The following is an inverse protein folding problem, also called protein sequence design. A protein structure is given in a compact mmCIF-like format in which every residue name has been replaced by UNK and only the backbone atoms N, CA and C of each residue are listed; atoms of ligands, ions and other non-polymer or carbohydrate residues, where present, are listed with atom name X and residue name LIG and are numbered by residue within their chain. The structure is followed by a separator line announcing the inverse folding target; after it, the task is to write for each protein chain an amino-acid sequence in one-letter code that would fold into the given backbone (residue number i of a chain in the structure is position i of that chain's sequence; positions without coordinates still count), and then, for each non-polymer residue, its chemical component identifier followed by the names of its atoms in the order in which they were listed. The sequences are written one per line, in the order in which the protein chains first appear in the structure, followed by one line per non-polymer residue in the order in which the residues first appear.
data_IF_264308514260
#
_entry.id   IF_264308514260
#
_cell.length_a   1.000
_cell.length_b   1.000
_cell.length_c   1.000
_cell.angle_alpha   90.00
_cell.angle_beta   90.00
_cell.angle_gamma   90.00
#
_symmetry.space_group_name_H-M   'P 1'
#
loop_
_entity.id
_entity.type
_entity.pdbx_description
1 polymer ?
#
# COMPACT_ATOMS: atom_id res chain seq x y z
N UNK A 1 12.82 -17.06 -25.41
CA UNK A 1 12.19 -16.78 -24.70
C UNK A 1 10.80 -17.77 -23.41
N UNK A 2 11.73 -18.68 -22.81
CA UNK A 2 10.12 -19.21 -22.12
C UNK A 2 9.26 -18.65 -21.69
N UNK A 3 8.16 -18.20 -21.98
CA UNK A 3 7.04 -17.45 -21.71
C UNK A 3 6.56 -18.18 -19.73
N UNK A 4 7.12 -17.13 -18.77
CA UNK A 4 6.09 -17.48 -17.74
C UNK A 4 4.45 -17.14 -17.89
N UNK A 5 3.39 -18.70 -17.21
CA UNK A 5 2.93 -18.23 -17.39
C UNK A 5 2.03 -18.57 -16.08
N UNK A 6 1.21 -17.38 -15.30
CA UNK A 6 0.80 -17.45 -13.79
C UNK A 6 0.16 -18.62 -13.81
N UNK A 7 0.49 -19.79 -12.57
CA UNK A 7 -0.29 -20.60 -12.40
C UNK A 7 -1.19 -19.93 -11.06
N UNK A 8 -2.35 -19.43 -11.87
CA UNK A 8 -3.52 -18.48 -10.72
C UNK A 8 -4.30 -19.95 -10.36
N UNK A 9 -3.84 -20.11 -8.68
CA UNK A 9 -5.25 -21.33 -8.24
C UNK A 9 -6.20 -20.03 -7.88
N UNK A 10 -7.15 -19.79 -8.54
CA UNK A 10 -8.09 -19.20 -8.06
C UNK A 10 -8.70 -20.22 -7.49
N UNK A 11 -9.52 -20.03 -6.23
CA UNK A 11 -11.03 -20.42 -5.92
C UNK A 11 -12.06 -20.59 -6.79
N UNK A 12 -12.68 -21.90 -6.96
CA UNK A 12 -13.71 -21.88 -7.74
C UNK A 12 -14.73 -20.63 -7.52
N UNK A 13 -14.81 -19.77 -8.59
CA UNK A 13 -15.22 -18.45 -8.53
C UNK A 13 -14.82 -17.09 -7.61
N UNK A 14 -13.46 -17.32 -7.19
CA UNK A 14 -12.95 -16.23 -6.22
C UNK A 14 -11.96 -15.68 -7.02
N UNK A 15 -12.45 -14.21 -6.61
CA UNK A 15 -12.07 -12.97 -6.34
C UNK A 15 -10.82 -12.89 -5.53
N UNK A 16 -10.30 -13.40 -4.66
CA UNK A 16 -9.38 -13.23 -3.48
C UNK A 16 -8.77 -14.55 -3.70
N UNK A 17 -7.16 -14.08 -3.05
CA UNK A 17 -6.27 -14.72 -3.20
C UNK A 17 -5.80 -14.97 -1.55
N UNK A 18 -5.63 -16.15 -1.15
CA UNK A 18 -5.40 -16.98 0.03
C UNK A 18 -4.01 -17.17 0.73
N UNK A 19 -3.13 -16.22 0.79
CA UNK A 19 -1.70 -16.97 1.42
C UNK A 19 -2.04 -17.75 2.71
N UNK A 20 -1.35 -18.55 2.65
CA UNK A 20 -1.62 -20.09 3.92
C UNK A 20 -0.42 -19.46 4.94
N UNK A 21 -0.79 -20.02 6.20
CA UNK A 21 0.54 -19.62 6.74
C UNK A 21 2.02 -20.61 6.33
N UNK A 22 3.14 -20.01 6.68
CA UNK A 22 4.19 -20.06 6.02
C UNK A 22 4.40 -19.76 4.55
N UNK A 23 3.74 -19.46 3.78
CA UNK A 23 3.68 -18.98 2.69
C UNK A 23 3.70 -17.07 2.37
N UNK A 24 4.61 -17.35 1.12
CA UNK A 24 4.42 -15.35 0.71
C UNK A 24 4.10 -15.28 -0.29
N UNK A 25 4.09 -13.76 -0.81
CA UNK A 25 4.10 -12.87 -2.03
C UNK A 25 5.17 -12.56 -2.05
N UNK A 26 5.86 -12.94 -3.15
CA UNK A 26 7.28 -12.48 -3.86
C UNK A 26 6.71 -11.58 -4.57
N UNK A 27 7.02 -10.55 -5.41
CA UNK A 27 6.79 -9.26 -5.72
C UNK A 27 7.68 -8.84 -6.29
N UNK A 28 8.16 -9.49 -7.72
CA UNK A 28 9.40 -9.14 -8.38
C UNK A 28 9.36 -7.72 -9.26
N UNK A 29 10.72 -6.96 -9.06
CA UNK A 29 10.62 -5.67 -10.01
C UNK A 29 9.89 -5.53 -10.70
N UNK A 30 9.07 -4.13 -10.07
CA UNK A 30 8.18 -3.49 -11.42
C UNK A 30 7.10 -3.78 -10.74
N UNK A 31 6.72 -5.24 -10.20
CA UNK A 31 5.35 -5.35 -9.98
C UNK A 31 4.39 -4.49 -9.09
N UNK A 32 3.24 -4.38 -9.00
CA UNK A 32 2.01 -3.59 -8.74
C UNK A 32 0.85 -3.80 -7.69
N UNK A 33 0.80 -3.34 -6.08
CA UNK A 33 -1.13 -3.52 -6.01
C UNK A 33 -1.29 -1.86 -6.59
N UNK A 34 -2.60 -2.48 -7.32
CA UNK A 34 -3.55 -1.83 -8.04
C UNK A 34 -5.02 -1.47 -7.14
N UNK A 35 -5.60 -1.01 -7.51
CA UNK A 35 -7.32 -0.67 -6.74
C UNK A 35 -7.94 -0.29 -8.39
N UNK A 36 -8.67 -1.41 -9.14
CA UNK A 36 -9.58 -1.22 -10.09
C UNK A 36 -8.35 -0.74 -11.93
N UNK A 37 -7.54 -1.88 -11.53
CA UNK A 37 -6.67 -1.25 -12.61
C UNK A 37 -5.28 0.24 -12.31
N UNK A 38 -5.87 0.75 -11.22
CA UNK A 38 -5.25 2.09 -11.07
C UNK A 38 -3.93 2.37 -9.84
N UNK A 39 -2.63 2.45 -10.17
CA UNK A 39 -2.06 2.98 -9.08
C UNK A 39 -2.66 3.80 -7.96
N UNK A 40 -2.65 3.76 -6.67
CA UNK A 40 -2.58 4.89 -6.28
C UNK A 40 -1.92 6.05 -5.49
N UNK A 41 -1.71 6.81 -5.89
CA UNK A 41 -0.85 8.10 -6.22
C UNK A 41 0.08 7.90 -4.65
N UNK A 42 1.45 8.66 -4.86
CA UNK A 42 2.47 8.41 -4.20
C UNK A 42 1.51 9.44 -2.88
N UNK A 43 2.56 9.58 -1.73
CA UNK A 43 2.18 10.16 -0.80
C UNK A 43 3.35 11.15 -0.21
N UNK A 44 3.05 12.45 -0.51
CA UNK A 44 4.20 13.58 -0.60
C UNK A 44 5.54 13.44 0.20
N UNK A 45 6.40 13.60 0.06
CA UNK A 45 7.60 13.47 1.68
C UNK A 45 7.43 14.65 2.48
N UNK A 46 7.59 14.15 3.82
CA UNK A 46 7.76 14.78 4.86
C UNK A 46 8.48 16.00 5.20
N UNK A 47 8.75 16.88 5.05
CA UNK A 47 9.94 18.05 4.61
C UNK A 47 9.98 17.98 6.32
N UNK A 48 11.12 17.93 6.43
CA UNK A 48 11.85 17.95 8.14
C UNK A 48 11.64 19.60 8.64
N UNK A 49 11.19 19.64 9.88
CA UNK A 49 11.51 20.52 10.70
C UNK A 49 12.44 20.57 11.16
N UNK A 50 12.98 21.96 11.55
CA UNK A 50 15.24 21.54 11.55
C UNK A 50 15.26 22.68 13.06
N UNK A 51 15.24 21.86 14.24
CA UNK A 51 15.41 22.47 15.00
C UNK A 51 14.18 23.09 16.04
N UNK A 52 14.18 22.44 17.43
CA UNK A 52 13.35 22.56 18.20
C UNK A 52 12.23 21.88 18.44
N UNK A 53 11.22 21.80 19.70
CA UNK A 53 10.34 21.15 19.89
C UNK A 53 9.35 21.87 18.82
N UNK A 54 8.44 20.87 17.93
CA UNK A 54 7.28 21.02 17.20
C UNK A 54 6.65 22.09 17.48
N UNK A 55 6.00 23.44 17.05
CA UNK A 55 4.57 24.18 17.43
C UNK A 55 3.69 23.33 16.76
N UNK A 56 2.35 23.53 16.91
CA UNK A 56 0.75 23.21 16.85
C UNK A 56 0.94 23.05 15.46
N UNK A 57 1.43 24.05 14.72
CA UNK A 57 1.05 23.78 13.43
C UNK A 57 1.88 22.58 12.57
N UNK A 58 3.66 22.43 12.82
CA UNK A 58 4.16 21.45 12.67
C UNK A 58 3.59 19.88 12.78
N UNK A 59 3.31 19.89 14.26
CA UNK A 59 2.28 18.73 14.33
C UNK A 59 1.30 18.13 14.03
N UNK A 60 0.13 19.17 13.77
CA UNK A 60 -0.99 19.03 12.85
C UNK A 60 -0.83 18.74 11.07
N UNK A 61 0.50 18.96 10.67
CA UNK A 61 1.10 18.68 9.31
C UNK A 61 1.58 17.10 9.34
N UNK A 62 1.89 17.04 10.57
CA UNK A 62 2.61 15.12 10.38
C UNK A 62 1.25 14.34 10.60
N UNK A 63 0.40 14.91 11.51
CA UNK A 63 -1.05 14.29 11.18
C UNK A 63 -1.52 14.17 10.07
N UNK A 64 -1.60 15.10 9.21
CA UNK A 64 -2.39 15.17 7.71
C UNK A 64 -1.31 14.24 7.36
N UNK A 65 -0.37 13.60 7.18
CA UNK A 65 0.47 13.41 6.23
C UNK A 65 0.42 11.64 6.75
N UNK A 66 -0.05 11.22 8.23
CA UNK A 66 -0.20 10.22 8.93
C UNK A 66 -1.81 9.22 8.38
N UNK A 67 -2.70 10.89 8.33
CA UNK A 67 -3.72 10.46 7.38
C UNK A 67 -3.68 10.22 6.36
N UNK A 68 -2.80 10.86 5.94
CA UNK A 68 -2.72 10.56 3.97
C UNK A 68 -2.04 8.89 3.76
N UNK A 69 -0.99 8.55 4.70
CA UNK A 69 -0.95 7.23 4.81
C UNK A 69 -2.34 6.15 5.14
N UNK A 70 -2.45 6.41 5.99
CA UNK A 70 -3.67 5.83 6.31
C UNK A 70 -4.88 5.33 4.95
N UNK A 71 -5.14 6.36 4.48
CA UNK A 71 -6.04 6.36 3.69
C UNK A 71 -5.56 5.93 2.48
N UNK A 72 -4.25 6.01 1.78
CA UNK A 72 -3.41 5.25 1.02
C UNK A 72 -3.24 3.82 0.77
N UNK A 73 -2.96 3.15 2.15
CA UNK A 73 -3.32 1.55 2.65
C UNK A 73 -4.28 1.07 2.77
N UNK A 74 -5.69 2.15 3.03
CA UNK A 74 -7.35 1.50 2.96
C UNK A 74 -7.36 1.39 1.28
N UNK A 75 -7.20 2.56 0.96
CA UNK A 75 -7.40 3.07 -0.53
C UNK A 75 -6.43 1.21 -1.76
N UNK A 76 -5.33 1.14 -1.18
CA UNK A 76 -4.84 0.00 -2.06
C UNK A 76 -5.17 -1.68 -1.77
N UNK A 77 -6.35 -1.65 -0.03
CA UNK A 77 -6.38 -2.81 0.22
C UNK A 77 -5.64 -3.39 1.10
N UNK A 78 -4.97 -3.00 1.50
CA UNK A 78 -3.84 -3.63 2.48
C UNK A 78 -4.32 -3.22 4.19
N UNK A 79 -4.99 -1.68 4.52
CA UNK A 79 -5.68 -2.05 6.05
C UNK A 79 -7.65 -2.03 5.52
N UNK A 80 -8.23 -2.34 6.25
CA UNK A 80 -9.65 -2.58 6.28
C UNK A 80 -9.95 -1.40 6.33
N UNK A 81 -11.39 -0.25 5.92
CA UNK A 81 -12.14 0.72 6.63
C UNK A 81 -12.36 0.45 7.59
N UNK A 82 -12.45 1.22 8.65
CA UNK A 82 -13.08 1.27 9.77
C UNK A 82 -14.50 2.03 9.34
#
# INVERSE_FOLDING_TARGET
MSGYETKVYREPQGAVLTVASGGAIDVETGGKFLVNGTQKAHIADAAAAAGAAPDKAEFDAVVTKLNAVLLALEGVGILASS
#
